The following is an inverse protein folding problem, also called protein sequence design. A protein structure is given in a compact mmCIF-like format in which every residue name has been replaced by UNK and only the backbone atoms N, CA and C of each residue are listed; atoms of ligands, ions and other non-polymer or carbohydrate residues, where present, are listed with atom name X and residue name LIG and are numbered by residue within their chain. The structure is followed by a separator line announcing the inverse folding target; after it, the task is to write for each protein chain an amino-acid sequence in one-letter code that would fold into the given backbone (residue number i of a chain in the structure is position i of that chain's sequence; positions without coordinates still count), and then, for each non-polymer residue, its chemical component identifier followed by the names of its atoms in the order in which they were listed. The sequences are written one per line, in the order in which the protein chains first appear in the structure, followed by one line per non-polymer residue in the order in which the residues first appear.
data_IF_870794453152
#
_entry.id   IF_870794453152
#
_cell.length_a   1.000
_cell.length_b   1.000
_cell.length_c   1.000
_cell.angle_alpha   90.00
_cell.angle_beta   90.00
_cell.angle_gamma   90.00
#
_symmetry.space_group_name_H-M   'P 1'
#
loop_
_entity.id
_entity.type
_entity.pdbx_description
1 polymer ?
#
# COMPACT_ATOMS: atom_id res chain seq x y z
N UNK A 1 16.04 -16.54 4.57
CA UNK A 1 15.52 -15.71 3.75
C UNK A 1 17.04 -14.49 3.23
N UNK A 2 16.82 -14.41 2.11
CA UNK A 2 17.92 -13.49 1.29
C UNK A 2 18.03 -12.23 2.27
N UNK A 3 19.40 -11.08 1.91
CA UNK A 3 19.03 -9.57 2.81
C UNK A 3 17.76 -9.04 2.01
N UNK A 4 17.51 -8.96 0.49
CA UNK A 4 16.52 -8.55 -0.47
C UNK A 4 15.06 -8.58 0.78
N UNK A 5 14.90 -10.03 0.59
CA UNK A 5 13.77 -10.55 1.47
C UNK A 5 13.01 -9.86 2.95
N UNK A 6 14.51 -9.84 3.76
CA UNK A 6 14.31 -8.98 4.96
C UNK A 6 14.08 -7.75 4.82
N UNK A 7 15.24 -7.07 3.99
CA UNK A 7 14.57 -5.61 3.65
C UNK A 7 12.99 -5.27 3.73
N UNK A 8 12.41 -6.60 2.79
CA UNK A 8 11.57 -6.10 2.11
C UNK A 8 9.99 -6.43 2.85
N UNK A 9 10.37 -7.71 4.09
CA UNK A 9 9.28 -8.05 5.22
C UNK A 9 9.13 -6.68 6.15
N UNK A 10 10.90 -6.30 6.60
CA UNK A 10 10.63 -5.39 7.18
C UNK A 10 9.74 -3.81 6.95
N UNK A 11 9.94 -3.55 5.67
CA UNK A 11 9.22 -2.69 5.80
C UNK A 11 7.89 -2.69 5.18
N UNK A 12 7.25 -3.88 4.81
CA UNK A 12 5.74 -4.03 5.00
C UNK A 12 5.54 -4.18 6.52
N UNK A 13 6.54 -5.10 7.68
CA UNK A 13 5.96 -5.37 9.01
C UNK A 13 5.69 -3.16 9.87
N UNK A 14 6.84 -2.47 9.73
CA UNK A 14 6.54 -1.49 9.32
C UNK A 14 5.48 -0.53 8.92
N UNK A 15 5.00 -0.92 7.71
CA UNK A 15 3.37 -0.21 7.65
C UNK A 15 2.58 -1.14 8.06
N UNK A 16 2.12 -1.93 8.80
CA UNK A 16 1.18 -2.74 9.45
C UNK A 16 1.45 -2.10 10.32
N UNK A 17 2.42 -1.76 11.37
CA UNK A 17 2.66 -0.76 12.90
C UNK A 17 2.20 0.47 12.74
N UNK A 18 2.43 1.14 11.37
CA UNK A 18 1.83 2.29 10.94
C UNK A 18 0.66 2.44 10.67
N UNK A 19 -0.42 1.13 10.47
CA UNK A 19 -1.92 0.72 10.13
C UNK A 19 -2.74 1.16 11.52
N UNK A 20 -1.71 0.90 12.43
CA UNK A 20 -2.54 0.32 14.20
C UNK A 20 -2.35 2.01 14.49
N UNK A 21 -1.42 2.86 14.20
CA UNK A 21 -1.07 3.66 14.65
C UNK A 21 -1.43 4.94 13.58
N UNK A 22 -2.77 5.15 12.76
CA UNK A 22 -2.76 5.72 11.75
C UNK A 22 -2.91 7.62 12.07
N UNK A 23 -3.29 7.28 13.38
CA UNK A 23 -3.57 9.46 13.55
C UNK A 23 -2.06 9.80 13.60
N UNK A 24 -0.84 9.27 13.60
CA UNK A 24 0.44 10.11 13.18
C UNK A 24 0.56 10.02 11.95
N UNK A 25 -0.11 9.47 10.68
CA UNK A 25 0.16 9.75 9.52
C UNK A 25 -0.64 9.62 8.37
N UNK A 26 -1.77 10.64 9.23
CA UNK A 26 -2.91 10.65 8.08
C UNK A 26 -3.18 12.59 8.61
N UNK A 27 -3.68 13.53 7.47
CA UNK A 27 -3.89 14.81 8.17
C UNK A 27 -5.37 15.10 8.85
N UNK A 28 -6.51 14.76 8.40
CA UNK A 28 -7.68 14.04 9.26
C UNK A 28 -7.72 12.93 10.12
N UNK A 29 -7.28 12.17 11.13
CA UNK A 29 -7.59 11.08 11.56
C UNK A 29 -9.03 10.50 12.30
N UNK A 30 -9.48 11.57 12.00
CA UNK A 30 -11.37 11.32 12.23
C UNK A 30 -11.49 10.73 10.85
N UNK A 31 -11.25 10.58 9.68
CA UNK A 31 -11.80 10.88 8.47
C UNK A 31 -11.20 10.29 7.22
N UNK A 32 -9.98 10.00 7.37
CA UNK A 32 -8.90 9.47 6.70
C UNK A 32 -8.89 7.83 7.50
N UNK A 33 -9.26 6.67 6.19
CA UNK A 33 -9.12 5.66 5.76
C UNK A 33 -9.60 4.65 7.66
N UNK A 34 -10.60 5.49 7.80
CA UNK A 34 -11.53 4.55 9.19
C UNK A 34 -12.58 4.01 8.24
N UNK A 35 -12.66 4.44 6.95
CA UNK A 35 -13.82 3.09 6.32
C UNK A 35 -13.16 1.86 5.32
N UNK A 36 -13.60 0.70 5.80
CA UNK A 36 -13.65 -0.31 4.99
C UNK A 36 -13.63 0.08 3.27
N UNK A 37 -12.05 0.11 2.62
CA UNK A 37 -12.14 0.03 1.26
C UNK A 37 -11.41 -0.41 0.41
N UNK A 38 -11.18 -0.52 -0.85
CA UNK A 38 -10.77 -1.44 -1.36
C UNK A 38 -9.00 -1.29 -1.13
N UNK A 39 -8.93 0.32 -1.42
CA UNK A 39 -7.31 1.11 -0.97
C UNK A 39 -7.40 1.52 0.19
N UNK A 40 -7.39 0.46 0.98
CA UNK A 40 -6.92 0.41 2.88
C UNK A 40 -5.92 1.52 2.78
N UNK A 41 -4.92 1.90 4.11
CA UNK A 41 -4.04 2.77 4.39
C UNK A 41 -2.96 1.55 3.93
N UNK A 42 -2.75 0.57 4.33
CA UNK A 42 -1.27 -0.79 3.68
C UNK A 42 -1.29 -0.73 2.35
N UNK A 43 -2.73 -0.67 1.88
CA UNK A 43 -2.59 -1.09 0.35
C UNK A 43 -2.49 0.40 -0.34
N UNK A 44 -2.79 1.61 -0.13
CA UNK A 44 -2.24 2.43 -0.28
C UNK A 44 -0.42 2.84 -0.10
N UNK A 45 -0.58 2.76 0.53
CA UNK A 45 1.78 2.23 0.85
C UNK A 45 2.28 1.83 0.21
N UNK A 46 1.81 0.24 0.10
CA UNK A 46 1.64 -0.81 -1.15
C UNK A 46 2.45 -0.08 -2.50
N UNK A 47 0.86 0.24 -2.51
CA UNK A 47 0.91 0.83 -4.07
C UNK A 47 1.84 2.28 -4.23
N UNK A 48 1.94 3.24 -3.59
CA UNK A 48 2.71 4.19 -3.61
C UNK A 48 4.44 3.83 -3.94
N UNK A 49 4.46 2.66 -3.12
CA UNK A 49 5.92 2.53 -3.28
C UNK A 49 6.29 1.54 -4.23
N UNK A 50 5.44 0.26 -4.57
CA UNK A 50 5.71 -0.19 -5.86
C UNK A 50 5.12 0.15 -6.99
N UNK A 51 4.86 1.43 -7.36
CA UNK A 51 4.30 1.97 -8.32
C UNK A 51 5.57 2.45 -9.57
N UNK A 52 5.76 1.79 -10.61
CA UNK A 52 6.59 2.25 -11.41
C UNK A 52 6.05 3.56 -12.20
N UNK A 53 7.08 3.89 -13.61
CA UNK A 53 6.55 4.81 -14.29
C UNK A 53 5.40 4.49 -15.65
N UNK A 54 4.81 3.77 -15.03
CA UNK A 54 3.35 3.60 -15.58
C UNK A 54 1.98 4.65 -15.60
N UNK A 55 0.97 4.89 -16.31
CA UNK A 55 0.14 5.89 -15.83
C UNK A 55 -0.85 5.22 -14.56
N UNK A 56 -1.21 6.27 -13.69
CA UNK A 56 -2.21 5.31 -12.61
C UNK A 56 -2.82 4.68 -13.04
N UNK A 57 -3.74 4.10 -14.07
CA UNK A 57 -4.57 3.09 -14.69
C UNK A 57 -3.67 2.04 -14.78
N UNK A 58 -2.57 1.90 -14.99
CA UNK A 58 -1.74 0.87 -15.29
C UNK A 58 -1.33 0.35 -14.26
N UNK A 59 -1.12 1.31 -13.54
CA UNK A 59 -0.65 0.65 -11.56
C UNK A 59 -1.16 -0.17 -11.02
N UNK A 60 -2.30 0.92 -11.23
CA UNK A 60 -3.63 0.30 -10.50
C UNK A 60 -4.22 -1.45 -11.00
N UNK A 61 -4.28 -1.10 -12.18
CA UNK A 61 -4.50 -2.97 -13.03
C UNK A 61 -3.67 -3.32 -12.27
N UNK A 62 -2.68 -3.57 -12.58
CA UNK A 62 -1.17 -4.41 -11.80
C UNK A 62 -1.34 -4.86 -10.66
N UNK A 63 -1.47 -3.52 -9.53
CA UNK A 63 -1.36 -3.80 -8.46
C UNK A 63 -2.33 -4.80 -7.63
N UNK A 64 -4.02 -4.26 -8.39
CA UNK A 64 -4.61 -5.18 -8.17
C UNK A 64 -5.37 -6.72 -8.96
N UNK A 65 -4.45 -7.15 -9.59
CA UNK A 65 -3.81 -8.75 -10.32
C UNK A 65 -4.94 -8.53 -11.06
N UNK A 66 -5.68 -7.75 -11.49
CA UNK A 66 -6.21 -7.26 -12.72
C UNK A 66 -5.74 -7.96 -14.37
N UNK A 67 -5.08 -8.57 -13.98
CA UNK A 67 -4.13 -9.11 -15.96
C UNK A 67 -5.59 -9.11 -16.89
N UNK A 68 -4.83 -8.24 -18.00
CA UNK A 68 -6.06 -8.10 -19.02
C UNK A 68 -5.96 -9.47 -19.70
N UNK A 69 -6.47 -10.56 -19.02
CA UNK A 69 -7.28 -11.48 -19.57
C UNK A 69 -7.24 -11.20 -21.16
N UNK A 70 -6.21 -11.21 -22.29
CA UNK A 70 -6.43 -11.46 -23.59
C UNK A 70 -4.97 -11.16 -24.36
#
# INVERSE_FOLDING_TARGET
MTFPEIVKTTLWDIIDEMSHSLSSFVKNPDKDFIRKRKLDFKKMMHLIISMESGSLNHELLKFFEYDFLY
#
